data_IF_824514961248
#
_entry.id   IF_824514961248
#
_cell.length_a   1.000
_cell.length_b   1.000
_cell.length_c   1.000
_cell.angle_alpha   90.00
_cell.angle_beta   90.00
_cell.angle_gamma   90.00
#
_symmetry.space_group_name_H-M   'P 1'
#
loop_
_entity.id
_entity.type
_entity.pdbx_description
1 polymer ?
#
# COMPACT_ATOMS: atom_id res chain seq x y z
N UNK A 1 -6.79 -9.94 -7.49
CA UNK A 1 -7.36 -10.30 -9.05
C UNK A 1 -6.39 -9.07 -9.82
N UNK A 2 -6.22 -7.97 -10.39
CA UNK A 2 -5.79 -7.44 -10.88
C UNK A 2 -4.55 -7.24 -11.31
N UNK A 3 -3.58 -7.32 -10.24
CA UNK A 3 -2.25 -7.31 -9.86
C UNK A 3 -1.22 -8.28 -9.89
N UNK A 4 -2.05 -9.25 -9.46
CA UNK A 4 -1.94 -10.68 -9.47
C UNK A 4 -1.43 -11.10 -11.12
N UNK A 5 -2.85 -10.92 -11.84
CA UNK A 5 -2.89 -10.88 -13.52
C UNK A 5 -1.19 -10.08 -14.16
N UNK A 6 -1.04 -9.03 -13.66
CA UNK A 6 -0.34 -8.38 -14.31
C UNK A 6 1.19 -8.52 -13.89
N UNK A 7 1.05 -9.41 -12.82
CA UNK A 7 2.61 -9.98 -12.48
C UNK A 7 2.63 -11.05 -13.32
N UNK A 8 1.70 -12.11 -13.18
CA UNK A 8 1.77 -13.25 -14.12
C UNK A 8 1.71 -13.24 -15.40
N UNK A 9 1.23 -11.80 -16.11
CA UNK A 9 1.55 -12.16 -17.59
C UNK A 9 3.38 -11.14 -17.48
N UNK A 10 3.63 -10.49 -17.08
CA UNK A 10 4.88 -9.90 -16.38
C UNK A 10 5.68 -10.79 -17.02
N UNK A 11 5.78 -12.00 -15.97
CA UNK A 11 6.37 -13.32 -15.58
C UNK A 11 6.31 -14.44 -17.12
N UNK A 12 5.19 -14.06 -17.72
CA UNK A 12 4.71 -14.86 -18.78
C UNK A 12 5.97 -14.29 -19.61
N UNK A 13 5.50 -12.88 -20.19
CA UNK A 13 6.93 -12.54 -21.05
C UNK A 13 8.24 -12.57 -20.83
N UNK A 14 8.79 -12.75 -19.52
CA UNK A 14 10.25 -12.80 -19.32
C UNK A 14 10.06 -13.86 -19.74
N UNK A 15 9.50 -14.91 -19.24
CA UNK A 15 9.64 -16.42 -19.78
C UNK A 15 9.75 -16.64 -21.22
N UNK A 16 9.02 -16.32 -22.09
CA UNK A 16 8.95 -15.89 -23.31
C UNK A 16 10.34 -15.87 -24.34
N UNK A 17 10.31 -14.32 -23.70
CA UNK A 17 11.82 -14.01 -23.88
C UNK A 17 13.30 -14.64 -23.98
N UNK A 18 12.77 -15.58 -22.62
CA UNK A 18 14.14 -16.34 -21.99
C UNK A 18 14.25 -17.91 -22.93
N UNK A 19 13.03 -17.88 -23.28
CA UNK A 19 12.89 -19.23 -23.77
C UNK A 19 13.37 -19.28 -25.74
N UNK A 20 13.54 -18.07 -26.05
CA UNK A 20 14.16 -17.34 -27.33
C UNK A 20 15.68 -16.75 -27.60
N UNK A 21 16.64 -18.49 -27.54
CA UNK A 21 17.86 -18.72 -27.09
C UNK A 21 18.65 -17.45 -27.85
N UNK A 22 18.12 -16.67 -28.84
CA UNK A 22 19.31 -15.47 -29.61
C UNK A 22 19.60 -14.21 -28.86
N UNK A 23 19.35 -14.30 -27.70
CA UNK A 23 18.96 -12.46 -26.91
C UNK A 23 19.34 -13.13 -25.63
N UNK A 24 20.14 -13.57 -25.14
CA UNK A 24 20.45 -13.53 -23.38
C UNK A 24 20.75 -12.32 -22.71
N UNK A 25 20.92 -11.27 -23.47
CA UNK A 25 21.03 -9.65 -22.67
C UNK A 25 19.42 -9.26 -22.91
N UNK A 26 18.75 -9.38 -23.45
CA UNK A 26 17.50 -8.85 -23.87
C UNK A 26 16.48 -9.37 -22.63
N UNK A 27 16.20 -10.53 -21.88
CA UNK A 27 15.53 -10.79 -21.07
C UNK A 27 16.04 -10.70 -19.97
N UNK A 28 17.15 -10.14 -19.24
CA UNK A 28 17.99 -9.62 -18.16
C UNK A 28 17.23 -8.32 -18.27
N UNK A 29 17.59 -7.06 -19.14
CA UNK A 29 16.84 -5.97 -19.23
C UNK A 29 15.16 -5.66 -19.18
N UNK A 30 15.00 -6.47 -19.94
CA UNK A 30 13.39 -6.77 -19.40
C UNK A 30 12.84 -7.06 -18.17
N UNK A 31 13.79 -7.94 -17.43
CA UNK A 31 13.60 -8.16 -16.21
C UNK A 31 13.64 -6.93 -15.13
N UNK A 32 14.65 -6.06 -15.49
CA UNK A 32 14.98 -4.96 -14.42
C UNK A 32 14.17 -3.57 -15.01
N UNK A 33 13.79 -3.37 -16.26
CA UNK A 33 12.76 -2.32 -16.53
C UNK A 33 11.51 -2.60 -15.78
N UNK A 34 10.96 -3.77 -15.83
CA UNK A 34 9.69 -4.31 -15.33
C UNK A 34 9.82 -4.36 -13.60
N UNK A 35 10.57 -4.43 -12.95
CA UNK A 35 11.11 -4.33 -11.58
C UNK A 35 11.23 -3.20 -11.29
N UNK A 36 11.42 -2.57 -12.17
CA UNK A 36 11.34 -0.61 -11.90
C UNK A 36 9.99 0.11 -11.81
N UNK A 37 9.53 -0.54 -13.33
CA UNK A 37 7.75 0.20 -13.54
C UNK A 37 6.65 -1.18 -12.38
N UNK A 38 7.39 -2.10 -11.83
CA UNK A 38 6.50 -2.59 -10.69
C UNK A 38 6.64 -2.08 -9.31
N UNK A 39 7.73 -1.08 -8.89
CA UNK A 39 8.26 -0.44 -7.81
C UNK A 39 9.09 -1.31 -6.99
N UNK A 40 9.53 -2.56 -7.20
CA UNK A 40 10.19 -3.14 -6.69
C UNK A 40 11.92 -2.74 -6.47
N UNK A 41 12.05 -2.60 -7.42
CA UNK A 41 13.21 -1.52 -7.35
C UNK A 41 12.86 0.08 -7.55
N UNK A 42 11.89 0.51 -6.15
CA UNK A 42 11.52 1.93 -5.73
C UNK A 42 12.76 2.60 -5.07
N UNK A 43 13.91 2.11 -4.58
CA UNK A 43 14.97 2.76 -3.93
C UNK A 43 15.71 3.01 -4.83
N UNK A 44 15.86 4.24 -4.96
CA UNK A 44 17.40 5.12 -6.02
C UNK A 44 18.78 4.38 -5.64
N UNK A 45 18.24 3.93 -4.54
CA UNK A 45 19.86 3.24 -4.16
C UNK A 45 20.11 1.66 -4.77
N UNK A 46 19.10 1.12 -4.43
CA UNK A 46 18.61 -0.07 -5.02
C UNK A 46 18.48 -0.27 -7.11
N UNK A 47 17.76 0.65 -7.59
CA UNK A 47 18.11 0.71 -8.57
C UNK A 47 19.37 1.00 -8.96
N UNK A 48 20.09 1.92 -8.85
CA UNK A 48 21.56 2.39 -9.18
C UNK A 48 22.67 0.89 -8.99
N UNK A 49 22.39 0.41 -7.80
CA UNK A 49 23.26 -1.10 -7.52
C UNK A 49 23.03 -2.02 -8.20
N UNK A 50 21.96 -2.49 -8.85
CA UNK A 50 21.48 -3.40 -9.81
C UNK A 50 22.25 -3.08 -11.14
N UNK A 51 22.38 -1.44 -11.36
CA UNK A 51 23.01 -0.96 -12.89
C UNK A 51 24.16 -1.12 -12.45
N UNK A 52 24.80 -0.88 -11.48
CA UNK A 52 26.09 -1.41 -11.19
C UNK A 52 26.79 -2.77 -11.29
N UNK A 53 25.59 -3.23 -10.69
CA UNK A 53 26.17 -4.85 -10.92
C UNK A 53 25.97 -5.16 -12.38
N UNK A 54 25.24 -4.72 -12.84
CA UNK A 54 24.75 -5.15 -14.79
C UNK A 54 26.30 -4.61 -15.34
N UNK A 55 26.73 -3.85 -15.29
CA UNK A 55 28.14 -2.99 -15.44
C UNK A 55 29.24 -3.62 -15.62
N UNK A 56 29.86 -3.77 -14.18
CA UNK A 56 30.16 -4.73 -13.73
C UNK A 56 30.46 -6.51 -14.43
N UNK A 57 29.14 -6.96 -14.44
CA UNK A 57 29.45 -8.06 -15.23
C UNK A 57 29.55 -8.12 -16.30
N UNK A 58 29.06 -7.26 -17.20
CA UNK A 58 29.32 -7.09 -18.65
C UNK A 58 31.04 -6.94 -18.29
N UNK A 59 31.38 -6.09 -18.02
CA UNK A 59 32.84 -5.44 -18.32
C UNK A 59 33.89 -6.94 -18.02
N UNK A 60 33.42 -7.77 -16.89
CA UNK A 60 33.91 -9.05 -16.27
C UNK A 60 33.96 -9.97 -17.20
N UNK A 61 32.44 -9.83 -18.00
CA UNK A 61 32.48 -11.24 -19.01
C UNK A 61 33.12 -10.87 -20.77
N UNK A 62 33.03 -9.16 -20.66
CA UNK A 62 33.67 -8.85 -22.15
C UNK A 62 34.76 -7.55 -21.92
N UNK A 63 36.25 -8.28 -21.36
CA UNK A 63 37.31 -7.13 -21.17
C UNK A 63 37.50 -6.56 -22.18
N UNK A 64 37.44 -5.36 -22.22
CA UNK A 64 36.99 -3.84 -22.97
C UNK A 64 39.26 -3.78 -23.42
N UNK A 65 39.32 -3.99 -24.68
CA UNK A 65 40.75 -4.16 -25.07
C UNK A 65 41.46 -2.71 -25.23
N UNK A 66 42.25 -2.20 -24.33
CA UNK A 66 42.64 -0.84 -23.99
C UNK A 66 44.05 -1.09 -24.43
N UNK A 67 44.78 -0.11 -25.44
CA UNK A 67 46.55 -0.52 -25.33
C UNK A 67 46.57 -1.77 -25.58
N UNK A 68 45.94 -2.59 -26.98
CA UNK A 68 46.41 -4.28 -26.82
C UNK A 68 46.91 -4.78 -25.33
N UNK A 69 46.29 -4.78 -24.39
CA UNK A 69 46.40 -5.48 -23.09
C UNK A 69 44.72 -5.43 -23.14
N UNK A 70 44.25 -6.79 -22.57
CA UNK A 70 43.05 -7.55 -22.03
C UNK A 70 42.79 -6.43 -20.32
N UNK A 71 41.82 -5.96 -20.05
CA UNK A 71 42.08 -5.38 -18.70
C UNK A 71 40.48 -6.21 -18.37
N UNK A 72 40.88 -7.15 -17.05
CA UNK A 72 39.31 -7.59 -16.35
C UNK A 72 38.98 -6.52 -15.87
N UNK A 73 37.88 -5.83 -15.85
CA UNK A 73 37.41 -5.09 -14.58
C UNK A 73 36.08 -5.63 -13.83
N UNK A 74 37.06 -6.23 -12.48
CA UNK A 74 35.83 -6.58 -11.43
C UNK A 74 36.30 -6.12 -9.71
N UNK A 75 35.22 -6.33 -9.76
CA UNK A 75 34.20 -5.15 -8.10
C UNK A 75 35.86 -5.80 -7.38
N UNK A 76 35.61 -4.71 -6.64
CA UNK A 76 37.05 -4.88 -5.24
C UNK A 76 36.03 -5.49 -4.15
N UNK A 77 36.65 -5.58 -3.17
CA UNK A 77 36.22 -6.93 -1.98
C UNK A 77 34.89 -5.45 -1.48
N UNK A 78 35.19 -4.69 -1.20
CA UNK A 78 34.71 -3.52 -0.47
C UNK A 78 33.26 -3.07 -1.36
N UNK A 79 33.29 -3.00 -2.78
CA UNK A 79 32.62 -2.81 -3.56
C UNK A 79 31.22 -3.66 -3.30
N UNK A 80 32.04 -5.66 -3.46
CA UNK A 80 31.24 -6.19 -3.69
C UNK A 80 30.24 -6.36 -2.73
N UNK A 81 31.02 -6.18 -1.10
CA UNK A 81 30.48 -6.68 -0.08
C UNK A 81 29.38 -5.10 0.07
N UNK A 82 29.24 -4.18 -0.36
CA UNK A 82 28.66 -2.83 -0.85
C UNK A 82 27.23 -3.28 -1.17
N UNK A 83 27.24 -3.91 -2.30
CA UNK A 83 26.45 -4.62 -3.22
C UNK A 83 25.81 -5.47 -2.56
N UNK A 84 26.68 -6.04 -1.63
CA UNK A 84 25.38 -7.42 -1.37
C UNK A 84 24.94 -6.86 -0.41
N UNK A 85 25.21 -5.68 0.38
CA UNK A 85 24.38 -5.50 1.59
C UNK A 85 23.04 -4.34 1.23
N UNK A 86 23.58 -4.12 0.21
CA UNK A 86 22.53 -3.31 -0.23
C UNK A 86 20.95 -3.98 -0.74
N UNK A 87 21.71 -5.27 -1.39
CA UNK A 87 20.59 -6.54 -2.30
C UNK A 87 20.06 -7.13 -0.89
N UNK A 88 21.03 -7.60 -0.08
CA UNK A 88 20.29 -7.63 1.13
C UNK A 88 19.03 -7.15 1.95
N UNK A 89 19.42 -5.50 2.15
CA UNK A 89 18.73 -5.26 2.94
C UNK A 89 17.29 -4.50 2.41
N UNK A 90 17.46 -3.73 1.26
CA UNK A 90 16.50 -3.43 0.10
C UNK A 90 15.45 -4.21 -0.74
N UNK A 91 16.12 -5.18 -1.13
CA UNK A 91 15.38 -6.77 -2.17
C UNK A 91 15.33 -7.72 -1.02
N UNK A 92 16.33 -8.78 0.02
CA UNK A 92 15.53 -9.37 0.03
C UNK A 92 15.34 -9.77 1.74
N UNK A 93 15.46 -8.61 2.49
CA UNK A 93 14.73 -8.63 3.96
C UNK A 93 13.69 -8.08 3.68
N UNK A 94 13.50 -7.41 2.22
CA UNK A 94 12.10 -6.15 2.54
C UNK A 94 10.85 -7.83 2.03
N UNK A 95 9.40 -7.67 2.94
CA UNK A 95 8.71 -8.75 2.54
C UNK A 95 8.08 -8.10 1.23
N UNK A 96 7.58 -9.59 0.81
CA UNK A 96 7.34 -9.24 -1.02
C UNK A 96 6.47 -8.17 -1.63
N UNK A 97 7.15 -7.41 -2.27
CA UNK A 97 6.21 -6.40 -2.61
C UNK A 97 5.18 -6.70 -3.90
N UNK A 98 4.75 -7.66 -3.56
CA UNK A 98 2.81 -7.76 -4.58
C UNK A 98 2.34 -7.59 -3.97
N UNK A 99 1.48 -6.12 -4.45
CA UNK A 99 0.46 -4.80 -3.33
C UNK A 99 -0.66 -5.97 -3.22
N UNK A 100 -1.14 -6.68 -4.40
CA UNK A 100 -2.37 -7.59 -4.11
C UNK A 100 -2.01 -8.66 -2.94
N UNK A 101 -1.11 -8.75 -2.60
CA UNK A 101 -1.33 -10.10 -1.56
C UNK A 101 -1.20 -9.44 -0.17
N UNK A 102 -0.51 -8.27 -0.29
CA UNK A 102 -0.02 -7.61 1.22
C UNK A 102 -1.71 -7.10 1.90
N UNK A 103 -2.34 -6.82 0.69
CA UNK A 103 -3.90 -5.90 1.43
C UNK A 103 -4.69 -7.21 1.39
N UNK A 104 -4.33 -8.02 1.01
CA UNK A 104 -5.08 -9.50 1.25
C UNK A 104 -4.52 -10.25 2.40
N UNK A 105 -3.70 -10.11 2.61
CA UNK A 105 -2.95 -10.95 3.97
C UNK A 105 -3.30 -10.16 5.36
N UNK A 106 -3.28 -8.68 4.76
CA UNK A 106 -3.23 -7.94 5.77
C UNK A 106 -4.79 -7.57 6.22
N UNK A 107 -5.87 -7.81 5.30
CA UNK A 107 -7.23 -7.75 5.79
C UNK A 107 -8.05 -9.08 6.19
N UNK A 108 -7.36 -10.55 5.45
CA UNK A 108 -7.47 -11.73 6.42
C UNK A 108 -7.40 -11.86 7.81
N UNK A 109 -6.27 -11.55 7.87
CA UNK A 109 -5.27 -11.50 9.43
C UNK A 109 -6.32 -10.51 10.09
N UNK A 110 -6.64 -9.19 10.11
CA UNK A 110 -7.40 -8.46 11.40
C UNK A 110 -8.93 -9.05 11.40
N UNK A 111 -9.46 -9.83 10.13
CA UNK A 111 -10.65 -10.51 10.29
C UNK A 111 -10.31 -11.56 11.10
N UNK A 112 -9.29 -12.51 10.90
CA UNK A 112 -9.90 -13.70 11.83
C UNK A 112 -9.37 -13.61 12.88
N UNK A 113 -9.08 -12.57 13.22
CA UNK A 113 -8.56 -11.78 14.83
C UNK A 113 -9.54 -10.65 15.29
N UNK A 114 -10.55 -10.61 14.52
CA UNK A 114 -11.59 -9.56 14.87
C UNK A 114 -12.33 -9.80 16.25
N UNK A 115 -12.56 -10.92 16.70
CA UNK A 115 -13.14 -11.28 17.89
C UNK A 115 -11.86 -10.66 19.00
N UNK A 116 -10.41 -10.59 19.03
CA UNK A 116 -10.02 -10.27 19.61
C UNK A 116 -9.33 -8.96 20.16
N UNK A 117 -9.99 -7.98 18.67
CA UNK A 117 -9.75 -6.68 18.97
C UNK A 117 -11.22 -5.89 19.21
N UNK A 118 -12.02 -6.59 19.23
CA UNK A 118 -13.29 -6.03 19.75
C UNK A 118 -13.55 -5.03 20.29
N UNK A 119 -12.85 -5.57 21.71
CA UNK A 119 -12.73 -4.70 23.04
C UNK A 119 -11.70 -3.70 23.16
N UNK A 120 -10.45 -3.56 22.30
CA UNK A 120 -9.17 -3.28 22.48
C UNK A 120 -8.80 -2.71 21.22
N UNK A 121 -9.29 -1.60 20.64
CA UNK A 121 -8.30 -1.04 19.77
C UNK A 121 -6.73 -0.41 20.01
N UNK A 122 -6.53 -0.71 20.89
CA UNK A 122 -5.20 -0.08 21.18
C UNK A 122 -4.38 -1.62 21.22
N UNK A 123 -5.05 -2.63 21.37
CA UNK A 123 -4.37 -4.12 20.98
C UNK A 123 -4.31 -3.76 19.39
N UNK A 124 -5.19 -3.40 18.60
CA UNK A 124 -5.60 -3.79 16.82
C UNK A 124 -4.70 -2.55 16.45
N UNK A 125 -4.37 -1.27 17.12
CA UNK A 125 -3.48 -0.43 16.77
C UNK A 125 -1.88 -1.13 16.80
N UNK A 126 -1.72 -1.67 17.90
CA UNK A 126 0.26 -2.58 18.36
C UNK A 126 0.28 -3.83 17.10
N UNK A 127 -0.79 -3.93 16.95
CA UNK A 127 -0.73 -5.41 16.23
C UNK A 127 -0.54 -5.03 14.74
N UNK A 128 -1.11 -3.97 13.93
CA UNK A 128 -0.86 -3.37 12.74
C UNK A 128 0.26 -2.89 12.39
N UNK A 129 0.93 -2.12 13.79
CA UNK A 129 2.45 -1.35 13.74
C UNK A 129 3.28 -2.23 13.79
N UNK A 130 3.25 -3.29 14.50
CA UNK A 130 4.54 -4.51 14.92
C UNK A 130 4.34 -5.13 13.77
N UNK A 131 3.14 -5.96 12.95
CA UNK A 131 3.19 -6.92 12.03
C UNK A 131 2.95 -6.31 10.68
N UNK A 132 2.97 -4.91 10.36
CA UNK A 132 2.61 -4.52 8.93
C UNK A 132 3.10 -3.32 8.65
N UNK A 133 2.43 -2.34 9.61
CA UNK A 133 3.18 -0.93 9.46
C UNK A 133 4.96 -0.48 9.26
N UNK A 134 5.54 -1.20 10.39
CA UNK A 134 6.94 -1.78 10.34
C UNK A 134 8.00 -2.14 9.44
N UNK A 135 7.27 -2.66 8.57
CA UNK A 135 7.67 -3.23 7.13
C UNK A 135 7.01 -2.86 5.92
N UNK A 136 6.40 -1.73 5.95
CA UNK A 136 5.34 -1.59 4.72
C UNK A 136 6.12 -0.15 4.04
N UNK A 137 6.67 -0.13 3.10
CA UNK A 137 6.67 0.85 2.15
C UNK A 137 5.66 2.00 2.04
N UNK A 138 6.09 3.39 2.12
CA UNK A 138 4.98 4.60 1.57
C UNK A 138 3.94 3.72 0.47
N UNK A 139 4.23 3.13 -0.75
CA UNK A 139 3.68 3.03 -1.56
C UNK A 139 2.19 2.01 -1.24
N UNK A 140 3.28 0.45 -0.55
CA UNK A 140 1.94 -0.42 0.15
C UNK A 140 1.01 0.17 1.52
N UNK A 141 1.31 1.45 1.75
CA UNK A 141 0.65 2.24 3.22
C UNK A 141 -0.60 2.79 2.31
N UNK A 142 -0.01 3.57 1.03
CA UNK A 142 -1.03 4.03 0.16
C UNK A 142 -1.54 3.34 -0.39
N UNK A 143 -1.49 2.54 -1.15
CA UNK A 143 -2.70 1.26 -1.82
C UNK A 143 -3.24 0.64 -0.63
N UNK A 144 -2.73 0.01 0.48
CA UNK A 144 -3.64 -0.68 1.86
C UNK A 144 -5.15 0.10 2.13
N UNK A 145 -4.34 1.46 2.37
CA UNK A 145 -5.61 2.62 3.12
C UNK A 145 -6.36 2.79 1.66
N UNK A 146 -6.06 2.61 0.15
CA UNK A 146 -7.19 2.67 -0.57
C UNK A 146 -8.37 2.05 -0.90
N UNK A 147 -7.66 0.70 -0.47
CA UNK A 147 -8.32 -0.40 -1.08
C UNK A 147 -9.36 -0.52 0.39
N UNK A 148 -8.56 -0.39 1.48
CA UNK A 148 -9.37 -0.32 2.92
C UNK A 148 -10.47 0.78 2.87
N UNK A 149 -10.54 2.00 1.81
CA UNK A 149 -11.69 2.91 1.83
C UNK A 149 -12.58 2.41 0.80
N UNK A 150 -12.11 1.66 -0.30
CA UNK A 150 -13.08 1.42 -1.35
C UNK A 150 -14.09 0.06 -0.36
N UNK A 151 -12.62 -0.82 0.60
CA UNK A 151 -14.01 -1.44 1.24
C UNK A 151 -14.82 -1.21 2.02
N UNK A 152 -14.41 0.24 3.01
CA UNK A 152 -15.77 0.43 3.34
C UNK A 152 -16.89 1.25 2.98
N UNK A 153 -15.99 2.43 2.49
CA UNK A 153 -17.33 3.34 1.73
C UNK A 153 -18.15 3.17 0.15
N UNK A 154 -17.40 2.21 -0.75
CA UNK A 154 -17.92 1.65 -2.22
C UNK A 154 -18.30 0.35 -2.27
N UNK A 155 -17.74 -0.31 -1.86
CA UNK A 155 -18.17 -2.27 -1.92
C UNK A 155 -19.09 -2.55 -1.06
N UNK A 156 -19.76 -3.15 -1.52
CA UNK A 156 -21.54 -3.61 -0.51
C UNK A 156 -21.65 -5.49 -0.85
N UNK A 157 -20.44 -6.52 -0.66
CA UNK A 157 -20.45 -7.42 -0.99
C UNK A 157 -20.32 -8.14 0.38
N UNK A 158 -20.93 -8.92 1.12
CA UNK A 158 -20.89 -10.13 2.19
C UNK A 158 -20.04 -9.59 3.10
N UNK A 159 -18.31 -10.07 3.07
CA UNK A 159 -17.27 -9.98 3.35
C UNK A 159 -17.25 -8.45 3.72
N UNK A 160 -17.57 -7.35 2.70
CA UNK A 160 -16.99 -6.24 2.92
C UNK A 160 -18.27 -5.70 3.99
N UNK A 161 -19.46 -6.01 3.98
CA UNK A 161 -20.68 -6.23 5.16
C UNK A 161 -20.13 -6.20 6.47
N UNK A 162 -20.03 -7.60 6.82
CA UNK A 162 -19.64 -8.27 8.29
C UNK A 162 -17.92 -7.75 8.39
N UNK A 163 -17.33 -7.07 7.97
CA UNK A 163 -15.55 -6.50 8.28
C UNK A 163 -15.79 -4.91 8.40
N UNK A 164 -16.78 -4.62 8.37
CA UNK A 164 -16.67 -2.60 7.75
C UNK A 164 -16.37 -2.21 8.80
N UNK A 165 -16.28 -2.77 10.20
CA UNK A 165 -16.07 -2.37 11.06
C UNK A 165 -14.78 -2.09 11.67
N UNK A 166 -14.21 -3.57 11.50
CA UNK A 166 -12.71 -3.59 11.60
C UNK A 166 -11.66 -2.97 10.54
N UNK A 167 -12.05 -3.14 9.21
CA UNK A 167 -11.80 -2.66 7.84
C UNK A 167 -11.70 -0.50 8.71
N UNK A 168 -12.34 -0.24 8.92
CA UNK A 168 -12.98 1.38 9.35
C UNK A 168 -11.69 1.65 10.62
N UNK A 169 -11.41 0.30 11.66
CA UNK A 169 -11.01 0.92 12.54
C UNK A 169 -9.33 0.74 12.64
N UNK A 170 -9.13 0.05 11.41
CA UNK A 170 -7.58 -0.71 10.67
C UNK A 170 -7.49 0.89 9.58
N UNK A 171 -8.33 1.08 8.44
CA UNK A 171 -8.27 2.98 8.25
C UNK A 171 -7.47 4.32 9.13
N UNK A 172 -8.44 3.84 10.16
CA UNK A 172 -8.45 5.29 11.11
C UNK A 172 -6.76 5.18 11.64
N UNK A 173 -6.30 3.77 12.13
CA UNK A 173 -4.95 3.76 12.76
C UNK A 173 -3.83 4.16 11.57
N UNK A 174 -4.25 3.56 10.36
CA UNK A 174 -3.18 4.13 9.50
C UNK A 174 -3.05 5.46 9.12
N UNK A 175 -4.24 5.97 9.23
CA UNK A 175 -4.45 7.65 8.57
C UNK A 175 -3.36 8.18 9.61
N UNK A 176 -3.94 7.93 11.11
CA UNK A 176 -3.24 8.59 11.92
C UNK A 176 -1.87 8.81 12.23
N UNK A 177 -1.13 7.33 11.95
CA UNK A 177 0.18 7.40 12.09
C UNK A 177 0.34 7.74 10.37
N UNK A 178 -0.17 7.97 9.43
CA UNK A 178 0.48 8.33 8.19
C UNK A 178 -0.53 9.50 7.33
N UNK A 179 -1.37 10.58 8.34
CA UNK A 179 -2.02 11.37 7.61
C UNK A 179 -1.68 11.96 5.82
N UNK A 180 -0.67 12.90 5.79
CA UNK A 180 -0.84 13.72 4.93
C UNK A 180 -0.40 12.49 3.41
N UNK A 181 0.10 11.19 4.31
CA UNK A 181 0.51 10.23 3.26
C UNK A 181 -0.62 9.91 2.70
N UNK A 182 -2.04 8.97 3.74
CA UNK A 182 -2.79 8.55 3.33
C UNK A 182 -4.04 9.40 2.46
N UNK A 183 -4.05 10.57 3.07
CA UNK A 183 -5.02 11.60 2.36
C UNK A 183 -5.09 11.98 1.13
N UNK A 184 -3.61 12.31 0.71
CA UNK A 184 -3.33 12.72 -0.58
C UNK A 184 -3.51 11.80 -1.37
N UNK A 185 -3.19 10.44 -1.23
CA UNK A 185 -4.05 9.13 -1.84
C UNK A 185 -5.13 9.27 -1.99
N UNK A 186 -5.51 9.40 -1.34
CA UNK A 186 -7.51 9.47 -1.27
C UNK A 186 -8.12 10.11 -2.20
N UNK A 187 -7.34 11.51 -1.84
CA UNK A 187 -8.04 12.96 -2.67
C UNK A 187 -7.35 12.86 -4.14
N UNK A 188 -6.29 11.82 -4.44
CA UNK A 188 -5.55 12.27 -5.77
C UNK A 188 -6.83 11.38 -6.84
N UNK A 189 -7.58 11.01 -6.20
CA UNK A 189 -8.79 9.81 -6.98
C UNK A 189 -9.70 10.21 -6.86
N UNK A 190 -10.11 11.51 -7.64
CA UNK A 190 -11.49 12.22 -8.01
C UNK A 190 -12.79 10.79 -8.17
N UNK A 191 -12.75 9.95 -9.12
CA UNK A 191 -13.46 9.41 -9.60
C UNK A 191 -13.78 7.90 -7.99
N UNK A 192 -12.57 7.69 -7.07
CA UNK A 192 -12.65 6.94 -6.17
C UNK A 192 -13.99 7.85 -4.77
N UNK A 193 -13.79 8.81 -4.71
CA UNK A 193 -14.32 9.93 -3.94
C UNK A 193 -16.25 9.79 -4.65
N UNK A 194 -16.28 10.16 -5.66
CA UNK A 194 -17.73 9.70 -6.28
C UNK A 194 -18.57 8.49 -6.11
N UNK A 195 -17.76 7.62 -6.06
CA UNK A 195 -18.07 6.03 -5.67
C UNK A 195 -18.79 5.95 -4.29
N UNK A 196 -18.83 6.97 -3.53
CA UNK A 196 -18.77 6.22 -2.08
C UNK A 196 -20.56 6.37 -2.21
N UNK A 197 -21.09 5.10 -1.22
CA UNK A 197 -22.21 4.68 -1.36
C UNK A 197 -23.24 5.84 -0.32
N UNK A 198 -23.03 7.10 -0.30
CA UNK A 198 -24.03 7.93 0.38
C UNK A 198 -25.38 7.61 0.80
N UNK A 199 -26.33 6.67 -0.21
CA UNK A 199 -27.24 6.16 0.09
C UNK A 199 -27.12 5.00 1.70
N UNK A 200 -26.76 4.63 1.72
CA UNK A 200 -26.07 3.45 3.21
C UNK A 200 -25.67 4.41 3.64
N UNK A 201 -26.75 4.20 4.98
CA UNK A 201 -26.71 5.05 6.65
C UNK A 201 -25.65 4.99 7.27
N UNK A 202 -24.98 3.33 7.07
CA UNK A 202 -23.71 3.07 8.36
C UNK A 202 -22.71 3.93 7.29
N UNK A 203 -22.57 3.54 6.14
CA UNK A 203 -21.68 4.67 5.04
C UNK A 203 -21.50 5.75 5.38
N UNK A 204 -22.31 6.72 5.51
CA UNK A 204 -22.21 7.80 5.75
C UNK A 204 -22.04 8.27 6.91
N UNK A 205 -22.51 7.56 8.23
CA UNK A 205 -22.02 7.85 9.29
C UNK A 205 -20.72 7.90 8.96
N UNK A 206 -19.98 6.47 8.69
CA UNK A 206 -18.55 6.15 9.13
C UNK A 206 -18.42 7.27 8.39
N UNK A 207 -18.34 7.99 7.26
CA UNK A 207 -17.82 8.82 6.00
C UNK A 207 -18.00 10.31 7.19
N UNK A 208 -19.12 10.69 7.87
CA UNK A 208 -18.99 12.00 8.70
C UNK A 208 -17.45 11.84 9.21
N UNK A 209 -17.31 10.80 10.47
CA UNK A 209 -16.51 10.33 11.35
C UNK A 209 -15.45 10.55 10.89
N UNK A 210 -15.31 9.87 9.71
CA UNK A 210 -13.52 10.15 9.26
C UNK A 210 -13.86 11.13 8.43
N UNK A 211 -14.49 11.80 8.24
CA UNK A 211 -14.13 13.80 7.31
C UNK A 211 -13.91 14.48 8.80
N UNK A 212 -15.02 14.19 9.75
CA UNK A 212 -14.68 14.88 11.15
C UNK A 212 -13.06 14.87 11.34
N UNK A 213 -12.49 13.86 11.34
CA UNK A 213 -11.06 14.04 11.92
C UNK A 213 -10.08 14.03 10.09
N UNK A 214 -10.43 14.13 9.62
CA UNK A 214 -9.86 14.33 8.23
C UNK A 214 -10.06 15.72 7.15
N UNK A 215 -10.41 16.84 7.76
CA UNK A 215 -11.30 17.84 7.58
C UNK A 215 -10.46 18.34 5.67
N UNK A 216 -9.61 17.97 5.22
CA UNK A 216 -8.94 18.53 4.31
C UNK A 216 -9.51 17.50 2.90
N UNK A 217 -10.17 16.60 3.32
CA UNK A 217 -11.25 15.46 2.53
C UNK A 217 -12.86 16.24 2.36
N UNK A 218 -13.21 17.10 3.31
CA UNK A 218 -14.64 17.79 3.11
C UNK A 218 -14.84 18.60 1.78
N UNK A 219 -13.90 19.41 1.33
CA UNK A 219 -13.63 20.19 0.10
C UNK A 219 -13.31 19.78 -1.12
N UNK A 220 -13.09 17.87 -1.30
CA UNK A 220 -13.47 17.21 -2.12
C UNK A 220 -14.66 16.07 -2.11
N UNK A 221 -15.52 16.26 -1.57
CA UNK A 221 -16.87 15.58 -1.69
C UNK A 221 -17.40 16.50 -2.47
N UNK A 222 -18.31 15.49 -3.15
CA UNK A 222 -19.44 16.24 -3.93
C UNK A 222 -20.51 17.12 -2.93
N UNK A 223 -21.82 17.75 -4.18
CA UNK A 223 -22.30 18.92 -3.05
C UNK A 223 -23.55 17.70 -2.35
N UNK A 224 -24.14 16.79 -3.27
CA UNK A 224 -24.74 15.61 -2.77
C UNK A 224 -24.28 14.64 -1.45
N UNK A 225 -23.08 14.45 -1.32
CA UNK A 225 -22.46 14.15 0.02
C UNK A 225 -22.17 14.98 0.88
N UNK A 226 -21.97 16.17 0.82
CA UNK A 226 -22.21 17.14 1.93
C UNK A 226 -23.61 17.26 2.64
N UNK A 227 -24.09 18.18 1.83
CA UNK A 227 -25.62 17.61 1.99
C UNK A 227 -26.33 16.28 2.66
N UNK A 228 -25.96 15.40 2.39
CA UNK A 228 -26.46 14.20 2.77
C UNK A 228 -25.91 14.26 4.86
N UNK A 229 -24.51 14.61 4.73
CA UNK A 229 -24.12 13.98 5.74
C UNK A 229 -24.33 15.39 6.76
N UNK A 230 -24.68 16.29 6.49
CA UNK A 230 -25.19 17.64 7.18
C UNK A 230 -26.73 17.49 7.38
N UNK A 231 -27.45 16.82 6.90
CA UNK A 231 -29.56 16.74 7.02
C UNK A 231 -29.13 15.13 8.14
N UNK A 232 -27.90 14.70 8.52
CA UNK A 232 -28.22 13.45 9.42
C UNK A 232 -27.21 13.68 10.80
N UNK A 233 -26.77 14.76 10.64
CA UNK A 233 -25.71 14.66 11.97
C UNK A 233 -26.01 14.54 13.33
N UNK A 234 -27.11 14.90 13.68
CA UNK A 234 -27.97 14.22 15.18
C UNK A 234 -28.44 12.82 15.53
N UNK A 235 -28.76 12.73 14.56
CA UNK A 235 -29.16 10.86 14.34
C UNK A 235 -28.00 9.61 14.63
N UNK A 236 -27.33 10.08 13.79
CA UNK A 236 -26.22 9.32 13.50
C UNK A 236 -25.00 8.82 14.56
N UNK A 237 -24.59 9.98 15.32
CA UNK A 237 -23.63 9.83 16.17
C UNK A 237 -24.24 8.99 17.49
N UNK A 238 -25.72 8.60 17.87
CA UNK A 238 -26.15 8.08 18.79
C UNK A 238 -25.75 6.32 18.37
N UNK A 239 -26.19 5.98 17.26
CA UNK A 239 -25.82 4.33 16.92
C UNK A 239 -24.61 4.02 17.09
N UNK A 240 -23.21 4.85 16.85
CA UNK A 240 -21.74 4.24 17.17
C UNK A 240 -21.13 4.36 18.24
N UNK A 241 -21.97 4.92 19.45
CA UNK A 241 -21.46 5.07 20.95
C UNK A 241 -21.58 3.48 21.59
N UNK A 242 -22.15 2.33 21.00
CA UNK A 242 -21.91 1.15 21.29
C UNK A 242 -20.55 0.09 20.41
N UNK A 243 -20.59 0.37 19.61
CA UNK A 243 -18.93 -0.03 18.90
C UNK A 243 -17.87 0.83 19.58
N UNK A 244 -16.99 -0.08 20.30
CA UNK A 244 -15.42 0.46 20.61
C UNK A 244 -14.54 0.50 19.38
N UNK A 245 -14.71 0.11 18.76
CA UNK A 245 -13.82 0.01 17.44
C UNK A 245 -13.97 0.86 16.70
N UNK A 246 -15.18 1.94 16.64
CA UNK A 246 -15.61 2.81 15.72
C UNK A 246 -15.19 3.92 16.59
N UNK A 247 -15.49 3.93 18.25
CA UNK A 247 -15.14 5.11 19.06
C UNK A 247 -14.06 5.96 18.57
N UNK A 248 -14.32 7.26 18.29
CA UNK A 248 -12.93 7.79 17.77
C UNK A 248 -12.36 8.49 19.02
N UNK A 249 -11.41 9.78 18.39
CA UNK A 249 -11.15 10.82 18.89
C UNK A 249 -12.06 12.28 18.87
N UNK A 250 -12.69 11.93 17.37
CA UNK A 250 -13.76 12.67 17.09
C UNK A 250 -14.82 12.76 17.61
N UNK A 251 -15.41 12.08 18.33
CA UNK A 251 -16.74 11.32 19.02
C UNK A 251 -16.47 12.15 20.42
N UNK A 252 -15.49 11.83 21.14
CA UNK A 252 -15.54 12.79 22.09
C UNK A 252 -15.33 14.13 22.18
N UNK A 253 -14.64 14.82 21.04
CA UNK A 253 -14.65 16.25 20.37
C UNK A 253 -15.55 16.98 20.74
N UNK A 254 -16.47 16.19 19.69
CA UNK A 254 -17.93 16.70 19.02
C UNK A 254 -18.82 16.52 20.60
N UNK A 255 -18.23 15.69 21.65
CA UNK A 255 -19.29 15.75 22.56
C UNK A 255 -19.04 16.90 24.04
N UNK A 256 -17.72 17.24 23.27
CA UNK A 256 -16.83 18.46 24.27
C UNK A 256 -17.33 19.94 24.14
N UNK A 257 -17.92 20.07 22.20
CA UNK A 257 -18.50 21.00 21.81
C UNK A 257 -19.63 21.51 21.72
N UNK A 258 -20.59 20.52 22.44
CA UNK A 258 -22.06 20.51 22.84
C UNK A 258 -22.14 21.06 24.18
#
# INVERSE_FOLDING_TARGET
>A
MFEEEKAQKVIKEILKKRKNQNFESEWENTLIEKAKETSILESRLLSNTVDELKICRNLSSHPSIENSEAKLITPDKYETAHFMNVLFKELFMMPPTFLGSVTSDFVDSIRDKKKIFMNDKSKLKLYIEENFLSNMKNTQIQHLAKDLFKFIFIKNNEDCLENRDINYAALTIITKENKDLVIQEIMSDADLLKQIRIDDIEVRDLLELFVIENTKLWDNLTDLQKNEINDDSESSLKNYYRNTLIYSDAVCKIKLEK
#
